data_IF_237828634516
#
_entry.id   IF_237828634516
#
_cell.length_a   1.000
_cell.length_b   1.000
_cell.length_c   1.000
_cell.angle_alpha   90.00
_cell.angle_beta   90.00
_cell.angle_gamma   90.00
#
_symmetry.space_group_name_H-M   'P 1'
#
loop_
_entity.id
_entity.type
_entity.pdbx_description
1 polymer ?
#
# COMPACT_ATOMS: atom_id res chain seq x y z
N UNK A 1 23.03 -5.84 -8.33
CA UNK A 1 22.12 -6.73 -7.56
C UNK A 1 20.72 -6.68 -7.55
N UNK A 2 20.02 -7.26 -8.95
CA UNK A 2 18.14 -7.31 -8.45
C UNK A 2 17.84 -7.57 -6.87
N UNK A 3 17.16 -6.33 -6.46
CA UNK A 3 16.23 -6.80 -5.88
C UNK A 3 14.91 -6.96 -6.51
N UNK A 4 14.65 -8.15 -6.69
CA UNK A 4 13.65 -8.52 -7.64
C UNK A 4 12.37 -8.56 -6.39
N UNK A 5 11.55 -8.00 -6.08
CA UNK A 5 10.22 -8.06 -5.31
C UNK A 5 10.64 -9.48 -5.71
N UNK A 6 9.97 -9.80 -3.85
CA UNK A 6 9.50 -11.58 -3.21
C UNK A 6 8.23 -11.01 -3.85
N UNK A 7 8.26 -11.62 -4.91
CA UNK A 7 6.93 -12.08 -5.52
C UNK A 7 6.24 -13.36 -4.77
N UNK A 8 5.42 -13.40 -4.17
CA UNK A 8 4.80 -14.39 -2.92
C UNK A 8 4.56 -13.64 -1.37
N UNK A 9 3.31 -13.16 -1.38
CA UNK A 9 2.94 -13.29 -0.14
C UNK A 9 1.22 -12.20 0.22
N UNK A 10 1.16 -11.59 -0.71
CA UNK A 10 -0.82 -11.22 -0.81
C UNK A 10 -1.06 -11.54 -2.01
N UNK A 11 -2.10 -12.46 -2.39
CA UNK A 11 -2.63 -13.00 -2.94
C UNK A 11 -3.51 -11.89 -3.77
N UNK A 12 -3.83 -11.16 -2.68
CA UNK A 12 -4.94 -10.04 -2.54
C UNK A 12 -4.66 -8.71 -3.23
N UNK A 13 -3.85 -8.71 -2.41
CA UNK A 13 -2.59 -7.41 -3.74
C UNK A 13 -2.07 -7.76 -4.77
N UNK A 14 -1.92 -8.81 -4.56
CA UNK A 14 -1.22 -9.56 -6.62
C UNK A 14 -2.33 -9.37 -7.36
N UNK A 15 -3.67 -9.91 -7.02
CA UNK A 15 -4.88 -10.20 -7.80
C UNK A 15 -5.89 -9.17 -7.85
N UNK A 16 -5.64 -7.86 -6.72
CA UNK A 16 -6.59 -6.39 -6.90
C UNK A 16 -5.82 -6.05 -7.95
N UNK A 17 -4.34 -5.96 -8.42
CA UNK A 17 -3.70 -5.49 -9.01
C UNK A 17 -3.47 -5.58 -10.25
N UNK A 18 -3.40 -7.11 -10.59
CA UNK A 18 -3.36 -7.44 -11.88
C UNK A 18 -4.96 -7.51 -12.47
N UNK A 19 -5.76 -7.09 -11.95
CA UNK A 19 -7.19 -7.21 -12.89
C UNK A 19 -7.87 -5.73 -13.38
N UNK A 20 -6.63 -4.48 -13.13
CA UNK A 20 -6.20 -3.53 -14.17
C UNK A 20 -5.16 -3.76 -15.08
N UNK A 21 -5.46 -4.27 -16.23
CA UNK A 21 -4.67 -4.71 -17.55
C UNK A 21 -4.29 -3.24 -17.75
N UNK A 22 -3.96 -2.28 -16.96
CA UNK A 22 -2.68 -1.31 -16.78
C UNK A 22 -1.45 -1.54 -16.15
N UNK A 23 -0.55 -2.33 -15.82
CA UNK A 23 0.47 -2.80 -14.90
C UNK A 23 1.47 -1.59 -14.51
N UNK A 24 0.71 -0.58 -14.31
CA UNK A 24 1.35 0.75 -13.22
C UNK A 24 0.84 0.64 -11.95
N UNK A 25 2.08 0.17 -11.46
CA UNK A 25 1.42 0.32 -9.62
C UNK A 25 1.49 1.68 -9.34
N UNK A 26 0.60 1.81 -8.72
CA UNK A 26 -0.10 3.37 -8.06
C UNK A 26 1.08 4.36 -7.70
N UNK A 27 2.19 3.28 -6.82
CA UNK A 27 3.30 3.85 -6.45
C UNK A 27 3.88 4.47 -7.46
N UNK A 28 4.22 3.90 -8.61
CA UNK A 28 4.93 3.88 -9.75
C UNK A 28 4.39 5.32 -10.40
N UNK A 29 2.58 5.49 -10.69
CA UNK A 29 1.84 6.22 -11.21
C UNK A 29 2.24 7.49 -10.61
N UNK A 30 2.41 7.49 -8.91
CA UNK A 30 2.16 8.62 -8.28
C UNK A 30 4.11 9.08 -7.80
N UNK A 31 4.47 8.52 -8.14
CA UNK A 31 6.29 8.50 -7.29
C UNK A 31 6.75 8.53 -8.16
N UNK A 32 6.93 7.76 -9.32
CA UNK A 32 7.77 7.06 -10.35
C UNK A 32 8.79 6.27 -9.93
N UNK A 33 8.65 5.58 -8.53
CA UNK A 33 9.77 4.26 -7.89
C UNK A 33 8.38 3.48 -7.33
N UNK A 34 9.18 2.18 -7.29
CA UNK A 34 8.56 1.23 -6.03
C UNK A 34 8.46 1.88 -4.90
N UNK A 35 7.31 1.09 -3.70
CA UNK A 35 7.37 1.24 -2.57
C UNK A 35 8.81 0.77 -2.08
N UNK A 36 9.10 1.15 -1.04
CA UNK A 36 9.95 0.07 -0.54
C UNK A 36 10.06 -1.01 0.04
N UNK A 37 8.56 -1.01 1.30
CA UNK A 37 8.26 -2.21 1.80
C UNK A 37 6.67 -2.75 1.48
N UNK A 38 6.42 -3.64 1.36
CA UNK A 38 5.17 -4.42 1.49
C UNK A 38 5.00 -5.26 2.21
N UNK A 39 4.30 -5.63 3.52
CA UNK A 39 4.26 -6.26 4.80
C UNK A 39 2.55 -6.79 4.87
N UNK A 40 2.65 -8.14 5.42
CA UNK A 40 0.93 -8.22 6.17
C UNK A 40 1.46 -8.33 7.40
N UNK A 41 0.76 -8.13 8.12
CA UNK A 41 0.67 -8.19 9.43
C UNK A 41 0.67 -9.75 10.20
N UNK A 42 1.62 -9.72 10.72
CA UNK A 42 1.53 -11.24 11.51
C UNK A 42 0.33 -12.28 11.95
N UNK A 43 -0.16 -11.32 12.71
CA UNK A 43 -1.67 -11.57 13.46
C UNK A 43 -2.80 -11.25 13.25
N UNK A 44 -2.99 -10.53 11.88
CA UNK A 44 -4.48 -10.04 10.97
C UNK A 44 -4.26 -10.18 10.07
N UNK A 45 -4.88 -11.33 9.05
CA UNK A 45 -4.62 -11.56 7.98
C UNK A 45 -5.23 -10.50 6.88
N UNK A 46 -5.95 -9.61 7.55
CA UNK A 46 -7.03 -8.71 6.91
C UNK A 46 -5.74 -7.26 6.62
N UNK A 47 -4.66 -6.65 7.65
CA UNK A 47 -4.13 -5.78 7.73
C UNK A 47 -2.55 -5.91 6.75
N UNK A 48 -2.46 -5.08 6.16
CA UNK A 48 -1.10 -4.75 5.39
C UNK A 48 -0.51 -3.30 5.56
N UNK A 49 0.88 -3.13 5.43
CA UNK A 49 1.65 -2.28 5.52
C UNK A 49 2.27 -1.39 4.10
N UNK A 50 2.32 -0.51 3.75
CA UNK A 50 2.90 -0.52 2.93
C UNK A 50 4.04 0.93 3.59
N UNK A 51 5.24 0.48 3.48
CA UNK A 51 6.45 1.41 4.05
C UNK A 51 7.77 2.39 3.63
N UNK A 52 7.40 3.56 3.91
CA UNK A 52 8.59 4.22 3.21
C UNK A 52 9.78 4.76 3.88
N UNK A 53 10.80 4.53 3.52
CA UNK A 53 11.68 4.97 4.38
C UNK A 53 11.70 6.50 4.70
N UNK A 54 11.56 7.23 3.31
CA UNK A 54 12.09 8.53 3.32
C UNK A 54 10.36 9.26 3.10
N UNK A 55 10.02 10.22 3.21
CA UNK A 55 8.90 11.24 3.13
C UNK A 55 8.55 10.90 1.90
N UNK A 56 7.17 10.60 1.29
CA UNK A 56 7.24 10.41 0.02
C UNK A 56 6.41 12.14 -0.52
N UNK A 57 7.05 13.00 -0.21
CA UNK A 57 7.17 14.27 -0.69
C UNK A 57 8.21 14.93 -0.88
N UNK A 58 8.87 14.52 -0.34
CA UNK A 58 10.81 14.91 0.10
C UNK A 58 11.04 15.35 -1.65
N UNK A 59 10.55 14.53 -2.71
CA UNK A 59 10.47 14.66 -3.82
C UNK A 59 10.14 16.17 -4.20
N UNK A 60 9.13 16.65 -4.06
CA UNK A 60 8.09 17.83 -4.20
C UNK A 60 8.41 19.05 -3.14
N UNK A 61 8.68 18.87 -1.97
CA UNK A 61 9.19 19.99 -0.75
C UNK A 61 10.48 20.00 -0.41
N UNK A 62 10.99 21.52 0.41
CA UNK A 62 11.70 21.78 0.71
C UNK A 62 11.71 21.93 2.59
N UNK A 63 11.09 20.77 2.61
CA UNK A 63 10.59 20.83 4.28
C UNK A 63 11.97 20.13 4.98
N UNK A 64 12.72 20.32 5.92
CA UNK A 64 13.35 19.65 6.65
C UNK A 64 13.44 19.10 7.59
N UNK A 65 13.84 17.49 6.95
CA UNK A 65 13.58 16.31 7.56
C UNK A 65 13.08 16.30 9.30
N UNK A 66 13.38 17.32 9.99
CA UNK A 66 13.19 17.25 11.50
C UNK A 66 11.54 18.06 11.68
N UNK A 67 10.88 18.49 10.60
CA UNK A 67 9.76 19.52 10.22
C UNK A 67 8.85 18.71 9.49
N UNK A 68 9.40 17.15 9.37
CA UNK A 68 8.40 15.99 8.41
C UNK A 68 7.07 15.83 9.17
N UNK A 69 6.45 15.78 8.34
CA UNK A 69 4.99 15.51 8.96
C UNK A 69 4.23 14.63 8.46
N UNK A 70 3.28 14.16 8.85
CA UNK A 70 2.61 13.38 8.19
C UNK A 70 1.61 13.32 7.17
N UNK A 71 1.69 14.76 6.79
CA UNK A 71 0.05 15.47 6.15
C UNK A 71 0.09 14.95 4.59
N UNK A 72 1.30 14.38 4.03
CA UNK A 72 1.41 14.37 2.37
C UNK A 72 0.90 12.67 2.27
N UNK A 73 1.58 11.76 3.50
CA UNK A 73 1.73 10.53 3.34
C UNK A 73 -0.11 10.59 4.19
N UNK A 74 -0.88 11.04 4.22
CA UNK A 74 -2.16 10.87 4.80
C UNK A 74 -3.30 11.08 3.35
N UNK A 75 -2.43 12.66 2.48
CA UNK A 75 -3.01 12.25 0.87
C UNK A 75 -3.09 11.30 0.21
N UNK A 76 -1.82 10.70 0.44
CA UNK A 76 -1.62 9.25 -0.09
C UNK A 76 -2.43 8.33 0.11
N UNK A 77 -2.54 8.56 1.82
CA UNK A 77 -3.23 7.48 2.37
C UNK A 77 -4.68 7.47 1.93
N UNK A 78 -5.20 8.59 1.69
CA UNK A 78 -6.50 8.74 1.10
C UNK A 78 -6.94 8.35 -0.38
N UNK A 79 -5.77 8.90 -1.11
CA UNK A 79 -6.09 7.99 -2.44
C UNK A 79 -5.61 6.67 -2.71
N UNK A 80 -5.22 6.18 -2.16
CA UNK A 80 -5.04 4.67 -2.14
C UNK A 80 -6.07 4.41 -1.47
N UNK A 81 -7.00 4.74 -0.57
CA UNK A 81 -8.82 4.19 0.20
C UNK A 81 -9.23 4.01 -0.90
N UNK A 82 -9.42 5.46 -1.72
CA UNK A 82 -10.02 5.97 -2.80
C UNK A 82 -10.21 4.55 -3.48
N UNK A 83 -8.80 4.26 -4.08
CA UNK A 83 -8.33 3.37 -5.39
C UNK A 83 -9.24 1.78 -5.08
N UNK A 84 -8.56 1.52 -3.65
CA UNK A 84 -9.29 0.00 -3.31
C UNK A 84 -10.32 -0.28 -3.27
N UNK A 85 -11.17 0.82 -2.39
CA UNK A 85 -12.57 0.68 -2.74
C UNK A 85 -13.18 0.65 -3.66
N UNK A 86 -13.11 2.05 -5.14
CA UNK A 86 -13.83 1.85 -6.09
C UNK A 86 -13.00 0.92 -7.20
N UNK A 87 -12.20 0.12 -6.38
CA UNK A 87 -11.69 -1.33 -7.31
C UNK A 87 -12.43 -2.76 -6.79
N UNK A 88 -13.21 -2.60 -5.43
CA UNK A 88 -14.29 -3.22 -4.91
C UNK A 88 -13.22 -4.37 -4.15
N UNK A 89 -12.44 -3.24 -3.58
CA UNK A 89 -11.35 -3.92 -2.20
C UNK A 89 -11.79 -2.74 -1.17
N UNK A 90 -12.81 -2.43 -0.71
CA UNK A 90 -12.97 -2.10 0.68
C UNK A 90 -12.21 -2.24 1.29
N UNK A 91 -11.43 -0.90 1.95
CA UNK A 91 -10.23 -0.73 3.18
C UNK A 91 -10.35 0.31 4.22
N UNK A 92 -9.85 0.19 5.04
CA UNK A 92 -9.44 1.61 5.69
C UNK A 92 -8.22 1.43 5.50
N UNK A 93 -7.81 2.77 5.35
CA UNK A 93 -6.53 3.16 5.19
C UNK A 93 -5.91 4.28 6.18
N UNK A 94 -4.83 3.72 7.01
CA UNK A 94 -4.46 5.04 8.24
C UNK A 94 -3.13 5.28 8.22
N UNK A 95 -2.58 6.14 8.52
CA UNK A 95 -0.64 6.93 7.94
C UNK A 95 -0.40 6.69 9.49
N UNK A 96 0.78 6.61 9.90
CA UNK A 96 1.83 6.04 10.91
C UNK A 96 2.93 6.40 10.95
N UNK A 97 3.73 7.10 11.76
CA UNK A 97 4.98 6.95 11.81
C UNK A 97 5.85 5.48 12.79
N UNK A 98 6.26 4.50 11.40
CA UNK A 98 6.48 3.16 11.71
C UNK A 98 7.71 3.05 10.50
N UNK A 99 8.98 2.20 11.22
CA UNK A 99 10.06 2.22 9.91
C UNK A 99 10.17 3.39 9.06
N UNK A 100 9.29 4.66 8.94
CA UNK A 100 9.35 5.35 8.19
C UNK A 100 8.30 5.52 8.00
N UNK A 101 7.51 6.53 6.84
CA UNK A 101 6.11 6.64 6.67
C UNK A 101 5.48 6.06 6.06
N UNK A 102 4.26 4.85 6.90
CA UNK A 102 3.94 3.80 7.32
C UNK A 102 2.27 4.04 6.37
N UNK A 103 2.17 3.35 5.55
CA UNK A 103 0.26 3.34 5.09
C UNK A 103 -0.30 2.22 5.61
N UNK A 104 -0.92 1.95 6.85
CA UNK A 104 -1.39 0.74 7.14
C UNK A 104 -2.98 0.67 6.26
N UNK A 105 -3.51 -0.33 5.30
CA UNK A 105 -4.63 -0.63 5.21
C UNK A 105 -4.84 -1.74 5.79
N UNK A 106 -6.56 -1.49 6.13
CA UNK A 106 -7.12 -2.86 6.72
C UNK A 106 -8.54 -2.86 5.88
N UNK A 107 -8.59 -3.87 5.46
CA UNK A 107 -9.36 -4.38 4.66
C UNK A 107 -10.73 -5.20 5.38
N UNK A 108 -11.74 -4.96 4.62
CA UNK A 108 -13.12 -5.67 5.14
C UNK A 108 -13.17 -7.05 5.12
N UNK A 109 -13.94 -7.51 6.26
CA UNK A 109 -13.84 -9.12 6.46
C UNK A 109 -14.16 -9.77 4.67
N UNK A 110 -15.08 -9.12 4.18
CA UNK A 110 -15.47 -10.08 3.01
C UNK A 110 -14.74 -9.83 1.66
N UNK A 111 -13.62 -9.03 2.04
CA UNK A 111 -12.71 -9.04 0.60
C UNK A 111 -11.88 -10.41 1.45
N UNK A 112 -11.16 -10.57 2.54
CA UNK A 112 -10.72 -11.40 3.00
C UNK A 112 -11.17 -12.68 2.53
N UNK A 113 -12.61 -13.01 2.88
CA UNK A 113 -13.35 -13.94 2.36
C UNK A 113 -13.41 -14.88 1.05
N UNK A 114 -13.77 -13.59 0.46
CA UNK A 114 -13.79 -13.63 -0.99
C UNK A 114 -12.71 -14.28 -1.58
N UNK A 115 -11.39 -13.81 -1.19
CA UNK A 115 -10.05 -14.11 -1.71
C UNK A 115 -9.94 -15.41 -1.32
N UNK A 116 -9.73 -15.88 -0.03
CA UNK A 116 -9.65 -17.08 0.14
C UNK A 116 -10.11 -18.16 -0.67
N UNK A 117 -11.64 -18.09 -0.73
CA UNK A 117 -12.31 -18.85 -1.76
C UNK A 117 -11.98 -18.62 -3.16
N UNK A 118 -11.20 -17.71 -3.67
CA UNK A 118 -10.58 -17.84 -4.88
C UNK A 118 -9.61 -18.33 -5.02
N UNK A 119 -8.59 -18.56 -3.63
CA UNK A 119 -7.43 -18.88 -3.58
C UNK A 119 -7.59 -21.17 -3.24
N UNK A 120 -8.90 -21.17 -3.23
CA UNK A 120 -9.56 -22.46 -3.18
C UNK A 120 -9.68 -23.84 -4.62
N UNK A 121 -9.19 -22.57 -5.60
CA UNK A 121 -9.72 -23.23 -7.40
C UNK A 121 -8.42 -23.06 -7.78
#
# INVERSE_FOLDING_TARGET
METRFTRGKSAILEHSLTRLKTEVSVWRALFGKEANKLEQANDDDKTYYIIEKEPLINIFTSVPKENSTLNCAAFTGGAVEAILTHSGFPAKVTVHWHKGATLMIKFDEAVITQDKALEGR
#
